data_IF_631191251969
#
_entry.id   IF_631191251969
#
_cell.length_a   1.000
_cell.length_b   1.000
_cell.length_c   1.000
_cell.angle_alpha   90.00
_cell.angle_beta   90.00
_cell.angle_gamma   90.00
#
_symmetry.space_group_name_H-M   'P 1'
#
loop_
_entity.id
_entity.type
_entity.pdbx_description
1 polymer ?
#
# COMPACT_ATOMS: atom_id res chain seq x y z
N UNK A 1 -4.50 10.61 20.27
CA UNK A 1 -4.03 9.76 18.81
C UNK A 1 -2.95 10.99 18.93
N UNK A 2 -2.87 12.16 19.78
CA UNK A 2 -1.43 12.63 19.66
C UNK A 2 -0.17 12.42 19.44
N UNK A 3 -0.14 11.29 20.10
CA UNK A 3 1.51 10.68 19.85
C UNK A 3 1.46 10.34 18.62
N UNK A 4 0.83 9.38 17.66
CA UNK A 4 0.35 8.85 17.15
C UNK A 4 1.07 9.79 15.68
N UNK A 5 -0.06 11.01 15.59
CA UNK A 5 0.46 12.25 14.48
C UNK A 5 1.58 12.88 14.90
N UNK A 6 2.03 12.96 16.12
CA UNK A 6 3.57 13.51 16.45
C UNK A 6 4.64 12.67 15.89
N UNK A 7 4.66 11.32 16.35
CA UNK A 7 5.80 10.90 15.79
C UNK A 7 5.57 9.70 14.87
N UNK A 8 4.77 9.32 14.59
CA UNK A 8 4.59 8.08 14.11
C UNK A 8 4.40 8.31 11.85
N UNK A 9 3.14 9.18 12.05
CA UNK A 9 2.47 9.73 11.09
C UNK A 9 3.64 10.15 10.04
N UNK A 10 4.63 11.10 10.72
CA UNK A 10 5.78 11.61 10.01
C UNK A 10 7.00 10.13 9.60
N UNK A 11 7.19 9.49 10.61
CA UNK A 11 7.56 8.56 10.34
C UNK A 11 7.47 7.55 8.90
N UNK A 12 5.90 6.96 8.97
CA UNK A 12 5.32 6.71 7.88
C UNK A 12 5.33 7.14 6.64
N UNK A 13 4.70 8.80 6.88
CA UNK A 13 4.69 9.71 5.66
C UNK A 13 6.29 9.42 4.72
N UNK A 14 7.40 9.16 5.40
CA UNK A 14 8.91 9.57 5.06
C UNK A 14 8.88 8.32 4.42
N UNK A 15 9.05 7.10 5.12
CA UNK A 15 9.19 5.16 4.67
C UNK A 15 7.93 5.29 3.31
N UNK A 16 7.08 5.74 3.02
CA UNK A 16 6.36 5.84 1.89
C UNK A 16 6.56 6.88 0.85
N UNK A 17 7.09 8.12 1.26
CA UNK A 17 7.24 9.02 0.28
C UNK A 17 8.72 8.79 -0.15
N UNK A 18 9.35 7.89 0.28
CA UNK A 18 10.94 7.90 0.43
C UNK A 18 10.80 6.98 -1.17
N UNK A 19 11.25 7.32 -2.91
CA UNK A 19 11.65 6.63 -3.40
C UNK A 19 12.80 6.31 -3.52
N UNK A 20 12.99 4.91 -4.48
CA UNK A 20 14.55 4.19 -3.38
C UNK A 20 15.57 4.63 -3.89
N UNK A 21 15.80 5.76 -3.95
CA UNK A 21 17.09 6.63 -4.86
C UNK A 21 17.70 7.41 -3.19
N UNK A 22 17.16 7.81 -2.23
CA UNK A 22 17.62 8.61 -1.47
C UNK A 22 18.73 8.05 -0.35
N UNK A 23 17.73 7.08 0.31
CA UNK A 23 18.60 6.39 1.44
C UNK A 23 18.93 5.32 0.91
N UNK A 24 19.13 4.75 -0.24
CA UNK A 24 19.43 3.25 -0.64
C UNK A 24 20.93 3.46 -1.76
N UNK A 25 21.82 4.34 -0.93
CA UNK A 25 23.22 4.55 -2.07
C UNK A 25 24.13 3.45 -2.05
N UNK A 26 23.61 2.64 -1.10
CA UNK A 26 24.36 1.34 -0.89
C UNK A 26 24.05 -0.25 -0.60
N UNK A 27 22.53 -0.36 -1.02
CA UNK A 27 22.03 -1.95 -0.83
C UNK A 27 21.27 -1.69 -2.02
N UNK A 28 21.00 -2.77 -2.56
CA UNK A 28 20.24 -3.30 -3.76
C UNK A 28 19.02 -3.64 -2.72
N UNK A 29 18.36 -2.54 -2.19
CA UNK A 29 17.36 -2.78 -1.22
C UNK A 29 15.95 -1.72 -2.29
N UNK A 30 15.26 -2.69 -2.41
CA UNK A 30 13.59 -3.43 -2.11
C UNK A 30 12.80 -2.29 -1.88
N UNK A 31 12.65 -1.61 -3.02
CA UNK A 31 11.63 -1.09 -3.19
C UNK A 31 10.50 -1.97 -3.51
N UNK A 32 9.03 -2.36 -3.14
CA UNK A 32 8.38 -3.22 -3.07
C UNK A 32 8.77 -5.05 -3.28
N UNK A 33 9.60 -5.13 -1.50
CA UNK A 33 9.45 -7.01 -1.58
C UNK A 33 8.33 -6.99 -1.19
N UNK A 34 7.53 -7.93 -2.05
CA UNK A 34 5.96 -8.13 -1.83
C UNK A 34 6.78 -9.38 -0.38
N UNK A 35 6.01 -9.75 0.52
CA UNK A 35 5.86 -10.75 1.31
C UNK A 35 5.84 -11.98 0.69
N UNK A 36 6.35 -12.88 0.63
CA UNK A 36 6.34 -14.05 -0.07
C UNK A 36 5.32 -14.54 0.00
N UNK A 37 4.57 -15.02 1.71
CA UNK A 37 3.49 -15.57 1.75
C UNK A 37 2.07 -14.86 1.35
N UNK A 38 2.09 -13.86 1.44
CA UNK A 38 0.89 -13.13 1.18
C UNK A 38 0.63 -12.74 -0.42
N UNK A 39 1.94 -12.83 -1.17
CA UNK A 39 1.84 -13.32 -2.57
C UNK A 39 1.23 -14.53 -3.14
N UNK A 40 1.70 -15.75 -2.08
CA UNK A 40 1.18 -17.02 -2.20
C UNK A 40 -0.49 -16.92 -2.27
N UNK A 41 -0.69 -16.25 -0.80
CA UNK A 41 -2.24 -16.01 -0.57
C UNK A 41 -3.20 -15.25 -1.18
N UNK A 42 -2.66 -14.17 -2.32
CA UNK A 42 -3.09 -13.41 -3.15
C UNK A 42 -3.15 -14.00 -4.64
N UNK A 43 -2.36 -14.96 -4.62
CA UNK A 43 -2.65 -15.90 -6.27
C UNK A 43 -3.28 -17.15 -5.91
N UNK A 44 -3.54 -17.67 -4.93
CA UNK A 44 -4.96 -18.60 -4.44
C UNK A 44 -6.43 -17.70 -4.39
N UNK A 45 -6.01 -16.76 -4.57
CA UNK A 45 -7.80 -15.33 -4.42
C UNK A 45 -8.50 -16.51 -5.64
N UNK A 46 -9.64 -16.72 -5.35
CA UNK A 46 -10.91 -16.80 -6.50
C UNK A 46 -10.92 -16.04 -7.42
N UNK A 47 -10.79 -16.14 -8.62
CA UNK A 47 -11.29 -15.39 -9.81
C UNK A 47 -12.72 -14.37 -9.71
N UNK A 48 -12.50 -13.05 -9.48
CA UNK A 48 -13.12 -12.12 -9.19
C UNK A 48 -13.28 -11.53 -8.18
N UNK A 49 -12.86 -12.21 -6.72
CA UNK A 49 -12.65 -11.51 -5.75
C UNK A 49 -12.33 -10.53 -5.83
N UNK A 50 -12.81 -9.80 -4.88
CA UNK A 50 -12.80 -8.23 -4.09
C UNK A 50 -12.14 -8.20 -3.31
N UNK A 51 -10.92 -7.37 -3.30
CA UNK A 51 -9.68 -7.05 -2.20
C UNK A 51 -9.42 -5.71 -1.65
N UNK A 52 -9.65 -5.82 -0.03
CA UNK A 52 -9.59 -4.13 0.26
C UNK A 52 -8.28 -4.60 1.27
N UNK A 53 -7.06 -3.86 0.68
CA UNK A 53 -6.00 -4.00 1.15
C UNK A 53 -5.94 -2.37 1.51
N UNK A 54 -5.69 -2.60 3.04
CA UNK A 54 -5.66 -1.40 4.26
C UNK A 54 -4.10 -1.09 4.79
N UNK A 55 -3.84 -0.14 4.21
CA UNK A 55 -2.50 0.27 4.71
C UNK A 55 -1.93 -0.32 3.22
N UNK A 56 -2.22 0.04 2.36
CA UNK A 56 -1.32 -0.78 0.76
C UNK A 56 -0.29 0.01 0.33
N UNK A 57 0.23 0.83 1.21
CA UNK A 57 1.66 1.49 0.94
C UNK A 57 1.83 1.86 -0.76
N UNK A 58 2.90 1.34 -1.43
CA UNK A 58 2.92 1.19 -2.96
C UNK A 58 1.70 0.51 -3.93
N UNK A 59 1.30 0.35 -3.32
CA UNK A 59 -0.44 -0.81 -4.30
C UNK A 59 0.26 -2.09 -4.46
N UNK A 60 1.41 -2.68 -3.96
CA UNK A 60 2.07 -4.07 -4.33
C UNK A 60 1.77 -5.13 -4.35
N UNK A 61 0.67 -5.70 -4.16
CA UNK A 61 -0.20 -6.38 -4.62
C UNK A 61 -1.31 -6.43 -5.28
N UNK A 62 -1.53 -7.16 -6.66
CA UNK A 62 -2.55 -7.26 -7.41
C UNK A 62 -2.55 -8.34 -8.52
N UNK A 63 -3.59 -8.17 -9.12
CA UNK A 63 -3.64 -9.52 -10.13
C UNK A 63 -4.97 -8.71 -11.06
N UNK A 64 -4.86 -9.27 -12.21
CA UNK A 64 -5.13 -8.63 -13.65
C UNK A 64 -7.16 -9.23 -13.66
N UNK A 65 -7.04 -10.62 -12.75
CA UNK A 65 -8.64 -11.31 -12.31
C UNK A 65 -9.32 -10.91 -11.00
N UNK A 66 -8.69 -9.76 -10.28
CA UNK A 66 -8.94 -9.62 -8.78
C UNK A 66 -9.57 -8.07 -9.03
N UNK A 67 -10.78 -8.00 -8.37
CA UNK A 67 -10.81 -5.98 -7.70
C UNK A 67 -9.87 -5.70 -6.75
N UNK A 68 -9.08 -4.87 -6.67
CA UNK A 68 -8.50 -4.42 -5.23
C UNK A 68 -9.23 -3.07 -5.35
N UNK A 69 -9.26 -2.90 -3.75
CA UNK A 69 -9.86 -1.61 -3.49
C UNK A 69 -8.44 -1.21 -2.49
N UNK A 70 -7.65 -0.47 -2.38
CA UNK A 70 -6.19 0.15 -2.19
C UNK A 70 -6.75 1.27 -1.27
N UNK A 71 -6.21 1.22 0.05
CA UNK A 71 -6.31 2.34 0.98
C UNK A 71 -4.75 2.80 1.78
N UNK A 72 -4.76 4.05 2.00
CA UNK A 72 -3.32 4.50 2.59
C UNK A 72 -3.90 5.92 3.30
N UNK A 73 -2.99 6.40 4.72
CA UNK A 73 -3.11 7.70 4.76
C UNK A 73 -2.23 8.48 4.14
N UNK A 74 -1.15 8.31 3.64
CA UNK A 74 0.18 8.92 2.74
C UNK A 74 -0.58 9.36 1.86
N UNK A 75 -1.15 10.98 1.35
CA UNK A 75 -1.61 11.25 0.28
C UNK A 75 -0.75 11.59 -0.72
N UNK A 76 0.90 12.13 -0.69
CA UNK A 76 1.91 12.01 -1.12
C UNK A 76 2.50 11.07 -1.71
N UNK A 77 2.12 9.69 -1.29
CA UNK A 77 2.41 8.50 -1.91
C UNK A 77 1.46 8.05 -2.79
N UNK A 78 0.54 8.26 -2.04
CA UNK A 78 -0.71 7.54 -3.31
C UNK A 78 -0.83 8.43 -4.32
N UNK A 79 -0.52 9.90 -4.67
CA UNK A 79 -0.23 10.90 -5.72
C UNK A 79 0.44 10.49 -6.62
N UNK A 80 1.79 9.54 -6.25
CA UNK A 80 2.78 9.20 -7.56
C UNK A 80 2.44 7.93 -7.85
N UNK A 81 1.35 7.01 -7.57
CA UNK A 81 1.35 5.58 -7.50
C UNK A 81 0.69 5.28 -9.59
N UNK A 82 1.20 4.61 -10.00
CA UNK A 82 0.87 3.99 -11.39
C UNK A 82 -0.07 2.62 -11.25
N UNK A 83 -0.92 3.10 -10.84
CA UNK A 83 -2.24 1.45 -10.64
C UNK A 83 -2.20 0.89 -11.88
N UNK A 84 -2.76 -0.83 -11.43
CA UNK A 84 -2.85 -1.78 -12.86
C UNK A 84 -4.74 -1.43 -12.97
N UNK A 85 -5.08 -1.68 -14.21
CA UNK A 85 -6.84 -1.47 -14.35
C UNK A 85 -7.57 -1.96 -13.15
N UNK A 86 -7.01 -2.63 -12.75
CA UNK A 86 -7.88 -3.90 -11.35
C UNK A 86 -8.13 -3.27 -10.20
N UNK A 87 -7.07 -2.38 -10.14
CA UNK A 87 -6.75 -1.32 -8.94
C UNK A 87 -7.69 0.19 -8.18
N UNK A 88 -8.23 0.08 -7.43
CA UNK A 88 -9.08 1.56 -7.32
C UNK A 88 -8.06 1.50 -5.89
N UNK A 89 -8.24 3.22 -5.82
CA UNK A 89 -6.50 3.69 -4.61
C UNK A 89 -7.85 4.89 -3.96
N UNK A 90 -7.78 4.58 -3.06
CA UNK A 90 -8.31 5.60 -1.65
C UNK A 90 -7.90 6.46 -0.85
N UNK A 91 -7.76 7.56 -0.46
CA UNK A 91 -6.96 8.38 0.79
C UNK A 91 -8.14 7.97 1.81
N UNK A 92 -7.57 7.16 2.57
CA UNK A 92 -8.65 6.91 3.79
C UNK A 92 -7.84 6.36 5.28
N UNK A 93 -8.64 6.53 6.23
CA UNK A 93 -8.30 6.47 7.96
C UNK A 93 -8.56 4.82 7.97
N UNK A 94 -7.72 3.98 8.29
CA UNK A 94 -8.45 2.23 8.55
C UNK A 94 -9.34 2.64 9.52
N UNK A 95 -9.36 3.43 10.85
CA UNK A 95 -9.87 3.14 12.17
C UNK A 95 -11.07 4.08 11.56
N UNK A 96 -11.46 4.51 10.35
CA UNK A 96 -12.74 5.18 9.73
C UNK A 96 -13.40 4.45 8.83
N UNK A 97 -13.08 3.25 8.55
CA UNK A 97 -13.86 2.87 7.29
C UNK A 97 -15.05 2.66 7.29
N UNK A 98 -16.09 2.75 6.81
CA UNK A 98 -17.47 2.61 6.72
C UNK A 98 -17.76 1.10 6.69
N UNK A 99 -16.90 0.26 6.47
CA UNK A 99 -17.33 -1.27 6.00
C UNK A 99 -17.28 -1.71 7.66
N UNK A 100 -18.64 -2.41 7.84
CA UNK A 100 -18.82 -3.18 9.17
C UNK A 100 -18.64 -4.96 8.76
#
# INVERSE_FOLDING_TARGET
MDIEKKYVQEAYKCLASLPGTVYCRNANRKSAIRWVNVQKFVNQLPLGTIVIDIGCGEAKYHRSDCFFMDCDTCLEMLAQLQLPPMVDLQLADALNLPYR
#
